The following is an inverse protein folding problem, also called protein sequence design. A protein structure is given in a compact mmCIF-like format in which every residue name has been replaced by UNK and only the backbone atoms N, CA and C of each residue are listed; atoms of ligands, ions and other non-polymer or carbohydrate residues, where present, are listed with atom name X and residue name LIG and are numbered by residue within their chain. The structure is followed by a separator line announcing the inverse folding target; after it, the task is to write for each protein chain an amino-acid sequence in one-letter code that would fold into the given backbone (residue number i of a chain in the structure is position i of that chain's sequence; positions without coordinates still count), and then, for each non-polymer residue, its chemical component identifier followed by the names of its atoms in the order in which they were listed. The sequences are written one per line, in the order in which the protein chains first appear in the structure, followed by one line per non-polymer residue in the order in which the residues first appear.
data_IF_457211017918
#
_entry.id   IF_457211017918
#
_cell.length_a   1.000
_cell.length_b   1.000
_cell.length_c   1.000
_cell.angle_alpha   90.00
_cell.angle_beta   90.00
_cell.angle_gamma   90.00
#
_symmetry.space_group_name_H-M   'P 1'
#
loop_
_entity.id
_entity.type
_entity.pdbx_description
1 polymer ?
#
# COMPACT_ATOMS: atom_id res chain seq x y z
N UNK A 1 -38.86 36.92 -42.14
CA UNK A 1 -38.89 36.56 -40.58
C UNK A 1 -38.91 35.49 -40.48
N UNK A 2 -38.07 34.63 -40.24
CA UNK A 2 -37.92 33.19 -39.81
C UNK A 2 -36.90 32.77 -38.75
N UNK A 3 -37.60 32.63 -37.74
CA UNK A 3 -37.56 30.79 -37.30
C UNK A 3 -36.23 30.48 -36.34
N UNK A 4 -36.42 29.74 -35.28
CA UNK A 4 -35.78 28.98 -34.24
C UNK A 4 -34.87 29.43 -32.91
N UNK A 5 -35.09 29.42 -32.09
CA UNK A 5 -34.29 29.05 -30.94
C UNK A 5 -34.95 28.59 -29.87
N UNK A 6 -35.66 27.52 -29.39
CA UNK A 6 -35.74 26.64 -28.22
C UNK A 6 -34.47 26.91 -27.45
N UNK A 7 -34.80 27.69 -25.71
CA UNK A 7 -33.80 28.05 -24.76
C UNK A 7 -34.37 26.07 -24.38
N UNK A 8 -33.30 25.54 -24.57
CA UNK A 8 -32.69 24.16 -23.52
C UNK A 8 -32.16 24.67 -22.34
N UNK A 9 -32.73 24.48 -21.57
CA UNK A 9 -32.52 24.47 -19.88
C UNK A 9 -31.59 23.39 -19.75
N UNK A 10 -29.85 23.26 -19.95
CA UNK A 10 -29.49 22.03 -19.88
C UNK A 10 -29.69 22.34 -18.23
N UNK A 11 -30.32 21.03 -17.59
CA UNK A 11 -30.02 20.53 -16.17
C UNK A 11 -28.58 19.91 -16.24
N UNK A 12 -28.60 20.89 -15.13
CA UNK A 12 -26.60 20.40 -14.27
C UNK A 12 -26.99 19.26 -13.31
N UNK A 13 -26.72 18.18 -13.52
CA UNK A 13 -26.85 17.17 -12.65
C UNK A 13 -26.65 17.27 -11.18
N UNK A 14 -26.77 17.80 -10.41
CA UNK A 14 -26.36 17.56 -8.87
C UNK A 14 -25.74 16.42 -8.65
N UNK A 15 -24.72 15.87 -8.56
CA UNK A 15 -24.01 14.70 -8.08
C UNK A 15 -24.43 14.91 -6.66
N UNK A 16 -25.17 14.10 -6.07
CA UNK A 16 -25.28 13.86 -4.59
C UNK A 16 -23.99 14.07 -3.88
N UNK A 17 -23.37 15.01 -3.93
CA UNK A 17 -22.04 15.33 -2.78
C UNK A 17 -22.23 14.77 -1.28
N UNK A 18 -23.51 13.94 -0.76
CA UNK A 18 -23.17 13.73 0.38
C UNK A 18 -22.40 12.58 1.03
N UNK A 19 -22.45 11.76 -0.43
CA UNK A 19 -22.16 9.92 -0.22
C UNK A 19 -21.24 9.63 -1.12
N UNK A 20 -19.86 8.76 -0.09
CA UNK A 20 -18.48 8.61 -0.76
C UNK A 20 -18.70 7.10 -1.29
N UNK A 21 -19.38 6.06 -0.72
CA UNK A 21 -20.04 4.68 -1.36
C UNK A 21 -20.90 4.35 -2.15
N UNK A 22 -21.65 5.33 -2.70
CA UNK A 22 -22.79 5.28 -3.26
C UNK A 22 -22.92 4.02 -4.94
N UNK A 23 -21.16 4.11 -5.37
CA UNK A 23 -21.14 3.61 -6.43
C UNK A 23 -20.81 2.19 -6.63
N UNK A 24 -20.89 1.23 -7.69
CA UNK A 24 -20.98 0.32 -7.40
C UNK A 24 -19.45 -0.69 -7.59
N UNK A 25 -18.60 0.34 -7.37
CA UNK A 25 -16.90 0.08 -7.38
C UNK A 25 -16.84 -0.28 -5.45
N UNK A 26 -17.72 0.38 -4.77
CA UNK A 26 -17.77 0.36 -3.28
C UNK A 26 -17.75 -0.68 -3.01
N UNK A 27 -18.65 -1.51 -3.96
CA UNK A 27 -19.28 -3.50 -3.18
C UNK A 27 -17.83 -3.97 -2.61
N UNK A 28 -18.07 -4.54 -1.65
CA UNK A 28 -19.13 -5.00 -1.26
C UNK A 28 -19.85 -3.88 0.63
N UNK A 29 -19.01 -3.06 0.27
CA UNK A 29 -19.34 -1.62 1.52
C UNK A 29 -20.92 -1.32 1.14
N UNK A 30 -21.83 -1.41 2.15
CA UNK A 30 -22.98 -1.26 1.91
C UNK A 30 -23.13 0.43 2.63
N UNK A 31 -23.24 1.50 1.74
CA UNK A 31 -23.74 2.77 2.44
C UNK A 31 -24.78 2.98 2.92
N UNK A 32 -25.64 3.68 3.90
CA UNK A 32 -26.31 4.07 4.70
C UNK A 32 -27.37 5.21 4.39
N UNK A 33 -28.33 4.45 3.65
CA UNK A 33 -29.15 5.63 2.80
C UNK A 33 -30.90 5.47 3.81
N UNK A 34 -31.34 6.63 4.19
CA UNK A 34 -32.49 6.85 4.49
C UNK A 34 -34.15 6.45 3.81
N UNK A 35 -34.75 5.36 4.05
CA UNK A 35 -35.51 5.11 2.92
C UNK A 35 -36.63 6.25 2.69
N UNK A 36 -36.64 6.95 3.85
CA UNK A 36 -38.15 7.99 4.02
C UNK A 36 -37.91 9.19 3.39
N UNK A 37 -36.79 9.55 2.73
CA UNK A 37 -36.68 11.43 2.73
C UNK A 37 -37.14 12.59 3.40
N UNK A 38 -36.78 12.17 4.62
CA UNK A 38 -36.44 13.51 5.85
C UNK A 38 -37.00 13.51 6.64
N UNK A 39 -38.39 13.00 6.96
CA UNK A 39 -39.57 13.28 8.14
C UNK A 39 -38.95 12.44 9.52
N UNK A 40 -38.36 11.43 9.62
CA UNK A 40 -37.96 11.00 10.39
C UNK A 40 -36.71 10.13 10.74
N UNK A 41 -35.50 10.58 10.81
CA UNK A 41 -34.60 9.44 10.41
C UNK A 41 -34.55 7.97 11.40
N UNK A 42 -34.41 7.65 10.25
CA UNK A 42 -35.08 6.08 10.70
C UNK A 42 -33.92 5.44 11.52
N UNK A 43 -33.94 4.53 12.42
CA UNK A 43 -32.75 4.08 13.23
C UNK A 43 -32.02 2.62 12.49
N UNK A 44 -31.31 2.28 12.07
CA UNK A 44 -30.76 1.53 11.47
C UNK A 44 -30.82 0.22 12.11
N UNK A 45 -31.23 -0.61 11.73
CA UNK A 45 -31.49 -2.36 12.04
C UNK A 45 -29.83 -2.92 12.44
N UNK A 46 -28.93 -2.70 11.01
CA UNK A 46 -27.51 -3.14 11.94
C UNK A 46 -26.74 -2.01 12.48
N UNK A 47 -27.25 -0.74 13.18
CA UNK A 47 -26.72 -0.05 14.00
C UNK A 47 -26.87 -0.60 15.89
N UNK A 48 -28.15 -1.04 15.87
CA UNK A 48 -29.17 -1.21 17.15
C UNK A 48 -29.51 -2.34 17.21
N UNK A 49 -29.93 -3.53 16.73
CA UNK A 49 -30.27 -4.86 16.62
C UNK A 49 -29.30 -5.94 16.83
N UNK A 50 -29.57 -6.63 18.28
CA UNK A 50 -28.57 -7.69 18.73
C UNK A 50 -28.54 -9.03 17.63
N UNK A 51 -29.89 -8.47 16.63
CA UNK A 51 -29.56 -10.34 15.81
C UNK A 51 -29.31 -9.98 14.48
N UNK A 52 -28.22 -9.18 14.38
CA UNK A 52 -27.61 -9.13 13.28
C UNK A 52 -25.70 -9.56 13.69
N UNK A 53 -25.38 -10.31 12.12
CA UNK A 53 -24.37 -10.87 12.30
C UNK A 53 -23.46 -9.82 12.59
N UNK A 54 -21.60 -10.57 12.82
CA UNK A 54 -21.05 -9.63 12.79
C UNK A 54 -20.17 -8.25 11.76
N UNK A 55 -20.43 -7.60 12.38
CA UNK A 55 -19.88 -5.89 10.92
C UNK A 55 -19.31 -4.89 11.41
N UNK A 56 -18.92 -4.20 10.09
CA UNK A 56 -17.85 -3.59 10.76
C UNK A 56 -18.41 -1.84 10.33
N UNK A 57 -18.45 -1.01 10.92
CA UNK A 57 -19.49 0.32 10.28
C UNK A 57 -18.28 1.39 10.15
N UNK A 58 -18.04 2.10 9.12
CA UNK A 58 -17.47 3.51 9.01
C UNK A 58 -18.21 4.36 9.05
N UNK A 59 -17.81 5.35 9.75
CA UNK A 59 -18.51 6.72 10.36
C UNK A 59 -17.73 7.76 9.29
N UNK A 60 -17.77 8.71 8.44
CA UNK A 60 -17.31 9.21 7.79
C UNK A 60 -17.92 10.78 7.01
N UNK A 61 -17.22 11.53 6.74
CA UNK A 61 -17.67 12.80 5.94
C UNK A 61 -16.82 12.90 4.56
N UNK A 62 -17.80 13.15 3.79
CA UNK A 62 -17.91 13.08 1.83
C UNK A 62 -16.45 14.30 1.79
N UNK A 63 -16.52 14.88 2.31
CA UNK A 63 -15.57 16.45 2.65
C UNK A 63 -14.39 15.79 2.76
N UNK A 64 -14.09 14.56 3.95
CA UNK A 64 -13.08 14.50 4.75
C UNK A 64 -11.85 13.68 4.02
N UNK A 65 -10.78 14.58 3.76
CA UNK A 65 -9.88 14.08 2.57
C UNK A 65 -9.25 12.59 3.27
N UNK A 66 -9.11 12.44 4.49
CA UNK A 66 -9.08 10.84 5.05
C UNK A 66 -10.23 9.65 4.67
N UNK A 67 -11.20 10.38 5.04
CA UNK A 67 -12.29 9.68 4.42
C UNK A 67 -12.38 9.45 2.93
N UNK A 68 -12.04 10.12 2.27
CA UNK A 68 -11.74 9.86 0.68
C UNK A 68 -10.77 8.95 0.37
N UNK A 69 -9.53 8.96 1.15
CA UNK A 69 -8.74 8.20 0.78
C UNK A 69 -8.71 7.11 1.19
N UNK A 70 -8.97 6.82 2.79
CA UNK A 70 -9.30 5.51 3.53
C UNK A 70 -10.62 4.10 2.83
N UNK A 71 -11.40 5.27 1.43
CA UNK A 71 -12.41 4.82 1.31
C UNK A 71 -11.95 3.46 0.41
N UNK A 72 -11.25 3.97 -0.37
CA UNK A 72 -10.88 2.23 -1.22
C UNK A 72 -10.10 1.00 -0.29
N UNK A 73 -9.34 1.42 0.89
CA UNK A 73 -8.63 0.93 1.92
C UNK A 73 -10.09 -0.24 2.61
N UNK A 74 -11.11 0.53 2.77
CA UNK A 74 -12.21 -0.24 3.04
C UNK A 74 -12.63 -1.11 2.77
N UNK A 75 -13.13 -0.47 1.22
CA UNK A 75 -13.70 -1.69 0.35
C UNK A 75 -12.52 -3.04 0.23
N UNK A 76 -11.55 -2.80 -0.21
CA UNK A 76 -10.77 -3.90 -0.57
C UNK A 76 -10.61 -4.83 0.58
N UNK A 77 -10.44 -4.33 2.47
CA UNK A 77 -10.40 -5.15 3.66
C UNK A 77 -11.71 -5.86 3.56
N UNK A 78 -13.09 -5.53 3.13
CA UNK A 78 -14.29 -5.77 3.17
C UNK A 78 -14.18 -6.75 2.11
N UNK A 79 -13.44 -6.56 0.89
CA UNK A 79 -13.48 -7.97 -0.19
C UNK A 79 -12.62 -9.26 0.63
N UNK A 80 -11.67 -8.74 0.89
CA UNK A 80 -10.21 -9.63 1.30
C UNK A 80 -10.95 -10.42 2.62
N UNK A 81 -11.76 -10.02 3.57
CA UNK A 81 -12.35 -10.57 4.99
C UNK A 81 -13.20 -11.37 4.40
N UNK A 82 -14.55 -10.95 3.46
CA UNK A 82 -15.34 -11.53 3.14
C UNK A 82 -15.21 -12.54 2.24
N UNK A 83 -13.61 -12.81 1.41
CA UNK A 83 -13.17 -14.10 0.79
C UNK A 83 -12.35 -15.01 1.77
N UNK A 84 -11.92 -14.73 2.40
CA UNK A 84 -11.55 -15.33 4.06
C UNK A 84 -12.39 -16.16 4.57
N UNK A 85 -13.42 -15.52 5.04
CA UNK A 85 -14.36 -15.74 5.83
C UNK A 85 -15.78 -17.19 5.07
N UNK A 86 -15.46 -16.86 3.55
CA UNK A 86 -16.20 -17.82 2.48
C UNK A 86 -15.29 -19.20 2.52
N UNK A 87 -14.19 -19.13 2.24
CA UNK A 87 -13.38 -19.84 2.24
C UNK A 87 -13.24 -20.78 3.64
N UNK A 88 -13.07 -20.23 4.70
CA UNK A 88 -13.23 -20.98 5.97
C UNK A 88 -14.13 -21.15 6.43
N UNK A 89 -15.45 -21.14 5.89
CA UNK A 89 -16.87 -21.35 6.08
C UNK A 89 -17.71 -21.03 7.10
N UNK A 90 -16.94 -19.77 7.60
CA UNK A 90 -17.14 -18.40 8.80
C UNK A 90 -18.69 -17.91 8.29
N UNK A 91 -18.99 -17.42 9.29
CA UNK A 91 -20.06 -16.53 8.73
C UNK A 91 -19.36 -15.29 8.82
N UNK A 92 -20.33 -14.77 7.45
CA UNK A 92 -19.75 -13.43 6.33
C UNK A 92 -19.99 -12.22 7.55
N UNK A 93 -18.77 -11.25 7.07
CA UNK A 93 -19.02 -9.90 8.10
C UNK A 93 -19.56 -9.10 6.98
N UNK A 94 -20.72 -8.58 7.87
CA UNK A 94 -20.85 -6.83 6.95
C UNK A 94 -20.18 -5.82 6.91
N UNK A 95 -20.27 -5.22 5.87
CA UNK A 95 -19.09 -3.73 5.30
C UNK A 95 -20.14 -3.08 5.46
N UNK A 96 -20.14 -1.14 6.62
CA UNK A 96 -21.30 -0.57 6.31
C UNK A 96 -20.44 0.55 6.11
N UNK A 97 -21.13 1.74 5.44
CA UNK A 97 -20.53 2.87 5.78
C UNK A 97 -21.76 4.44 6.14
N UNK A 98 -21.54 5.17 6.93
CA UNK A 98 -22.67 6.09 7.60
C UNK A 98 -22.02 7.73 6.98
N UNK A 99 -22.52 8.60 6.51
CA UNK A 99 -22.26 9.50 5.94
C UNK A 99 -22.71 10.50 7.12
N UNK A 100 -21.76 10.96 7.65
CA UNK A 100 -22.35 12.55 8.86
C UNK A 100 -22.72 13.27 8.57
N UNK A 101 -22.63 13.45 7.09
CA UNK A 101 -22.82 14.79 6.64
C UNK A 101 -24.64 14.42 6.23
N UNK A 102 -25.07 13.71 5.77
CA UNK A 102 -26.21 13.13 5.62
C UNK A 102 -27.11 12.57 6.73
N UNK A 103 -26.28 11.59 7.76
CA UNK A 103 -26.68 11.17 8.94
C UNK A 103 -26.54 11.57 10.16
N UNK A 104 -26.14 13.10 10.33
CA UNK A 104 -26.10 13.71 11.80
C UNK A 104 -26.59 13.30 13.28
N UNK A 105 -27.74 13.10 13.29
CA UNK A 105 -28.03 13.01 14.15
C UNK A 105 -27.36 11.69 14.46
N UNK A 106 -27.91 10.47 13.72
CA UNK A 106 -26.93 9.33 13.91
C UNK A 106 -25.39 9.42 14.61
N UNK A 107 -24.70 10.13 14.09
CA UNK A 107 -23.45 9.88 14.40
C UNK A 107 -23.58 11.00 15.61
N UNK A 108 -24.07 11.65 15.73
CA UNK A 108 -23.94 12.17 17.54
C UNK A 108 -24.41 11.19 18.10
N UNK A 109 -25.55 10.34 18.11
CA UNK A 109 -25.84 9.09 19.09
C UNK A 109 -24.51 7.84 19.41
N UNK A 110 -23.38 7.93 17.98
CA UNK A 110 -22.92 7.32 18.30
C UNK A 110 -21.60 7.98 18.81
N UNK A 111 -21.47 9.16 19.05
CA UNK A 111 -20.53 10.03 19.75
C UNK A 111 -18.97 10.68 19.08
N UNK A 112 -19.33 9.83 17.90
CA UNK A 112 -18.59 10.17 16.93
C UNK A 112 -17.69 11.71 16.40
N UNK A 113 -16.83 12.29 17.10
CA UNK A 113 -16.45 13.63 16.68
C UNK A 113 -14.99 13.64 15.46
N UNK A 114 -14.52 12.61 15.22
CA UNK A 114 -13.27 12.82 14.14
C UNK A 114 -13.87 11.58 13.28
N UNK A 115 -12.84 11.82 11.90
CA UNK A 115 -12.92 10.99 10.53
C UNK A 115 -11.89 10.29 10.12
N UNK A 116 -12.06 9.19 9.45
CA UNK A 116 -12.89 8.16 9.50
C UNK A 116 -13.10 7.58 11.43
N UNK A 117 -13.72 6.99 11.24
CA UNK A 117 -14.40 6.27 12.88
C UNK A 117 -14.68 4.89 12.23
N UNK A 118 -13.97 3.83 13.24
CA UNK A 118 -14.42 2.67 12.80
C UNK A 118 -15.35 1.83 13.90
N UNK A 119 -16.52 1.32 13.79
CA UNK A 119 -17.19 0.93 14.73
C UNK A 119 -17.28 -0.75 14.60
N UNK A 120 -16.59 -1.71 15.46
CA UNK A 120 -16.91 -3.13 15.22
C UNK A 120 -18.02 -3.62 15.93
N UNK A 121 -18.80 -4.33 15.39
CA UNK A 121 -20.12 -5.10 16.29
C UNK A 121 -19.89 -6.35 16.25
N UNK A 122 -19.63 -7.11 17.23
CA UNK A 122 -19.47 -8.54 17.14
C UNK A 122 -21.01 -9.12 16.70
N UNK A 123 -21.06 -10.52 16.54
CA UNK A 123 -22.46 -11.10 16.13
C UNK A 123 -23.31 -10.88 17.67
N UNK A 124 -24.45 -10.38 17.66
CA UNK A 124 -25.23 -10.82 18.60
C UNK A 124 -25.18 -8.96 19.52
N UNK A 125 -24.28 -7.94 19.17
CA UNK A 125 -24.37 -7.08 20.00
C UNK A 125 -24.31 -5.65 18.97
N UNK A 126 -25.20 -4.94 20.37
CA UNK A 126 -25.74 -3.64 19.64
C UNK A 126 -24.92 -2.44 20.30
N UNK A 127 -25.54 -1.02 20.16
CA UNK A 127 -24.48 0.13 20.44
C UNK A 127 -23.63 -0.26 21.42
N UNK A 128 -23.95 -0.61 22.54
CA UNK A 128 -23.43 -0.17 24.10
C UNK A 128 -22.03 -1.40 24.01
N UNK A 129 -21.86 -2.36 23.22
CA UNK A 129 -20.51 -3.00 23.17
C UNK A 129 -19.84 -3.13 21.70
N UNK A 130 -20.13 -1.58 20.92
CA UNK A 130 -19.43 -1.47 19.90
C UNK A 130 -17.83 -1.33 20.44
N UNK A 131 -17.26 -1.87 19.21
CA UNK A 131 -15.65 -2.05 19.76
C UNK A 131 -15.35 -1.19 18.90
N UNK A 132 -14.46 0.18 19.29
CA UNK A 132 -13.70 0.78 18.63
C UNK A 132 -12.65 0.59 17.75
N UNK A 133 -12.47 0.49 16.33
CA UNK A 133 -11.16 0.06 15.97
C UNK A 133 -10.36 1.63 15.33
N UNK A 134 -9.25 0.99 15.00
CA UNK A 134 -8.60 2.09 14.49
C UNK A 134 -7.89 1.78 13.13
N UNK A 135 -8.45 2.72 12.22
CA UNK A 135 -8.69 2.42 10.91
C UNK A 135 -7.54 2.36 10.36
N UNK A 136 -6.10 3.02 11.15
CA UNK A 136 -4.88 3.09 10.15
C UNK A 136 -4.30 1.73 10.89
N UNK A 137 -4.81 0.95 11.99
CA UNK A 137 -4.34 -0.64 12.17
C UNK A 137 -5.63 -1.02 11.83
N UNK A 138 -6.46 -1.35 10.43
CA UNK A 138 -6.99 -2.73 10.10
C UNK A 138 -6.21 -3.77 9.59
N UNK A 139 -6.27 -4.82 9.88
CA UNK A 139 -5.79 -5.74 9.29
C UNK A 139 -7.03 -7.21 9.42
N UNK A 140 -7.62 -8.16 8.07
CA UNK A 140 -8.48 -8.94 8.34
C UNK A 140 -8.17 -10.13 9.53
N UNK A 141 -6.76 -10.44 9.38
CA UNK A 141 -6.11 -11.57 10.67
C UNK A 141 -6.96 -10.70 12.25
N UNK A 142 -6.82 -9.54 12.36
CA UNK A 142 -7.07 -8.70 13.54
C UNK A 142 -8.34 -8.78 14.22
N UNK A 143 -9.05 -8.10 12.80
CA UNK A 143 -10.37 -8.27 12.98
C UNK A 143 -10.86 -10.04 13.24
N UNK A 144 -10.85 -11.16 12.57
CA UNK A 144 -11.19 -11.72 12.20
C UNK A 144 -10.76 -12.42 13.95
N UNK A 145 -9.69 -12.67 14.05
CA UNK A 145 -9.38 -12.99 15.58
C UNK A 145 -10.18 -12.07 16.76
N UNK A 146 -10.79 -11.08 16.65
CA UNK A 146 -11.41 -10.41 17.66
C UNK A 146 -12.72 -10.77 17.46
N UNK A 147 -13.25 -10.85 16.26
CA UNK A 147 -14.79 -12.26 16.05
C UNK A 147 -14.75 -13.55 16.47
N UNK A 148 -13.19 -14.27 17.17
CA UNK A 148 -13.21 -15.33 17.47
C UNK A 148 -13.23 -16.30 16.27
N UNK A 149 -12.85 -16.19 14.72
CA UNK A 149 -12.56 -16.66 13.65
C UNK A 149 -11.57 -17.58 13.26
N UNK A 150 -11.16 -18.53 14.19
CA UNK A 150 -10.23 -19.70 13.67
C UNK A 150 -9.90 -19.64 12.01
N UNK A 151 -9.05 -18.92 11.37
CA UNK A 151 -8.18 -19.00 10.32
C UNK A 151 -6.92 -19.62 10.47
N UNK A 152 -7.17 -21.02 10.36
CA UNK A 152 -5.70 -21.94 10.21
C UNK A 152 -4.93 -21.73 8.90
N UNK A 153 -4.13 -21.41 8.64
CA UNK A 153 -2.77 -20.37 7.66
C UNK A 153 -3.12 -20.87 6.56
N UNK A 154 -4.02 -20.39 5.87
CA UNK A 154 -4.38 -20.23 4.34
C UNK A 154 -3.97 -19.14 3.25
N UNK A 155 -3.86 -19.52 2.06
CA UNK A 155 -3.41 -18.58 1.16
C UNK A 155 -4.12 -17.30 0.92
N UNK A 156 -3.92 -16.35 1.24
CA UNK A 156 -4.86 -14.99 1.41
C UNK A 156 -3.75 -14.36 0.14
N UNK A 157 -2.62 -14.66 -0.14
CA UNK A 157 -1.97 -14.21 -1.56
C UNK A 157 -2.61 -15.33 -3.04
N UNK A 158 -3.35 -16.51 -3.17
CA UNK A 158 -4.20 -16.64 -4.25
C UNK A 158 -5.35 -16.06 -4.54
N UNK A 159 -6.01 -15.77 -3.58
CA UNK A 159 -7.31 -14.83 -3.40
C UNK A 159 -7.42 -13.78 -4.33
N UNK A 160 -6.06 -12.91 -3.50
CA UNK A 160 -5.95 -11.34 -4.13
C UNK A 160 -5.40 -11.20 -5.33
N UNK A 161 -4.59 -12.47 -5.76
CA UNK A 161 -3.98 -12.97 -7.11
C UNK A 161 -5.42 -12.82 -8.35
N UNK A 162 -6.27 -13.50 -7.99
CA UNK A 162 -7.59 -13.76 -8.60
C UNK A 162 -8.55 -12.40 -8.72
N UNK A 163 -8.51 -11.03 -8.14
CA UNK A 163 -8.99 -10.08 -8.22
C UNK A 163 -8.52 -9.18 -9.11
N UNK A 164 -7.15 -9.67 -9.48
CA UNK A 164 -6.21 -8.50 -9.94
C UNK A 164 -5.99 -8.81 -11.62
N UNK A 165 -6.81 -7.56 -12.07
CA UNK A 165 -6.83 -7.80 -13.65
C UNK A 165 -6.03 -8.43 -14.54
N UNK A 166 -4.60 -8.51 -13.72
CA UNK A 166 -3.33 -9.13 -14.62
C UNK A 166 -3.61 -10.48 -14.66
N UNK A 167 -4.72 -11.40 -13.85
CA UNK A 167 -4.49 -12.68 -14.10
C UNK A 167 -4.87 -13.19 -15.03
N UNK A 168 -5.34 -12.30 -15.66
CA UNK A 168 -6.09 -12.77 -17.19
C UNK A 168 -5.35 -12.86 -18.38
N UNK A 169 -4.13 -12.51 -18.51
CA UNK A 169 -3.15 -12.73 -19.19
C UNK A 169 -2.59 -14.27 -19.76
N UNK A 170 -3.63 -14.98 -20.14
CA UNK A 170 -2.96 -16.20 -20.31
C UNK A 170 -3.20 -16.63 -22.35
N UNK A 171 -2.42 -16.24 -22.36
CA UNK A 171 -2.59 -17.10 -24.13
C UNK A 171 -2.44 -15.90 -25.16
N UNK A 172 -1.36 -16.38 -25.67
CA UNK A 172 -0.67 -15.97 -26.61
C UNK A 172 1.07 -16.51 -27.29
N UNK A 173 0.97 -17.57 -27.93
CA UNK A 173 2.26 -18.23 -28.20
C UNK A 173 3.22 -17.21 -28.97
N UNK A 174 3.91 -16.40 -28.72
CA UNK A 174 5.29 -16.30 -29.44
C UNK A 174 6.33 -15.90 -28.88
N UNK A 175 7.72 -16.59 -28.96
CA UNK A 175 8.89 -16.50 -28.55
C UNK A 175 9.21 -15.13 -28.11
N UNK A 176 8.74 -14.58 -27.32
CA UNK A 176 10.00 -13.61 -26.07
C UNK A 176 9.99 -14.30 -24.99
N UNK A 177 11.43 -14.12 -24.36
CA UNK A 177 11.71 -14.72 -23.22
C UNK A 177 10.58 -14.21 -22.34
N UNK A 178 9.91 -15.07 -21.54
CA UNK A 178 8.41 -15.00 -20.29
C UNK A 178 8.70 -13.85 -19.32
N UNK A 179 8.51 -13.13 -19.46
CA UNK A 179 8.80 -11.88 -18.57
C UNK A 179 8.08 -12.32 -17.21
N UNK A 180 9.23 -13.08 -16.06
CA UNK A 180 8.48 -13.86 -15.24
C UNK A 180 7.63 -12.95 -14.12
N UNK A 181 6.18 -12.74 -14.80
CA UNK A 181 5.21 -11.89 -13.86
C UNK A 181 5.45 -11.94 -12.44
N UNK A 182 5.41 -10.24 -12.02
CA UNK A 182 5.46 -10.83 -10.48
C UNK A 182 4.16 -10.56 -10.21
N UNK A 183 3.85 -10.72 -9.34
CA UNK A 183 2.10 -10.45 -8.55
C UNK A 183 2.72 -9.19 -7.29
N UNK A 184 1.70 -8.76 -6.77
CA UNK A 184 1.70 -7.78 -5.64
C UNK A 184 1.96 -8.96 -4.80
N UNK A 185 1.49 -10.46 -4.13
CA UNK A 185 1.80 -11.11 -3.39
C UNK A 185 3.61 -11.19 -3.82
N UNK A 186 3.56 -11.51 -4.59
CA UNK A 186 5.14 -11.45 -4.76
C UNK A 186 6.22 -10.52 -4.28
N UNK A 187 5.53 -9.44 -4.30
CA UNK A 187 6.35 -7.87 -4.15
C UNK A 187 6.46 -8.07 -2.74
N UNK A 188 5.55 -8.16 -2.04
CA UNK A 188 4.93 -8.53 -0.34
C UNK A 188 6.05 -9.35 0.34
N UNK A 189 5.82 -10.67 -0.33
CA UNK A 189 6.39 -11.83 0.07
C UNK A 189 7.80 -11.60 0.01
N UNK A 190 8.87 -10.97 -0.95
CA UNK A 190 10.08 -10.63 -1.44
C UNK A 190 10.26 -9.93 -0.02
N UNK A 191 10.00 -8.13 -0.21
CA UNK A 191 9.94 -7.37 1.31
C UNK A 191 10.35 -7.73 2.51
N UNK A 192 9.00 -9.08 3.00
CA UNK A 192 8.89 -9.32 4.18
C UNK A 192 10.59 -10.09 4.58
N UNK A 193 10.62 -10.91 3.39
CA UNK A 193 11.34 -11.94 3.44
C UNK A 193 13.49 -10.89 3.30
N UNK A 194 13.27 -9.63 2.71
CA UNK A 194 14.14 -8.97 2.99
C UNK A 194 14.26 -8.44 4.08
N UNK A 195 13.32 -8.25 4.70
CA UNK A 195 13.49 -7.41 6.18
C UNK A 195 13.58 -8.33 7.02
N UNK A 196 13.10 -9.64 7.04
CA UNK A 196 13.79 -10.84 8.25
C UNK A 196 14.98 -11.02 8.02
N UNK A 197 15.39 -11.43 7.05
CA UNK A 197 16.53 -11.34 6.77
C UNK A 197 17.87 -10.08 6.97
N UNK A 198 17.44 -8.51 6.62
CA UNK A 198 17.81 -7.84 7.29
C UNK A 198 18.06 -7.59 8.50
N UNK A 199 17.20 -8.37 9.32
CA UNK A 199 17.28 -8.19 10.99
C UNK A 199 18.14 -8.74 11.21
N UNK A 200 17.86 -10.65 11.03
CA UNK A 200 18.62 -12.03 11.21
C UNK A 200 20.22 -11.48 10.88
N UNK A 201 20.36 -11.16 9.55
CA UNK A 201 21.86 -11.12 9.50
C UNK A 201 22.35 -9.89 9.38
N UNK A 202 21.32 -8.71 9.09
CA UNK A 202 22.62 -7.41 8.80
C UNK A 202 22.78 -6.34 10.14
N UNK A 203 21.97 -6.51 11.51
CA UNK A 203 21.72 -5.65 12.69
C UNK A 203 23.00 -5.89 13.16
N UNK A 204 23.82 -7.26 13.33
CA UNK A 204 24.99 -7.60 14.28
C UNK A 204 26.22 -8.05 13.40
N UNK A 205 25.92 -7.68 12.05
CA UNK A 205 27.32 -8.20 10.88
C UNK A 205 28.71 -7.63 11.75
N UNK A 206 28.27 -6.75 11.89
CA UNK A 206 30.08 -5.56 12.10
C UNK A 206 30.50 -5.42 13.61
N UNK A 207 29.60 -5.76 14.47
CA UNK A 207 30.14 -5.88 16.00
C UNK A 207 28.98 -7.06 16.82
N UNK A 208 29.58 -7.55 17.57
CA UNK A 208 28.87 -8.26 18.83
C UNK A 208 27.96 -7.46 19.64
N UNK A 209 27.77 -5.65 19.42
CA UNK A 209 26.95 -5.13 20.34
C UNK A 209 27.01 -3.74 19.47
N UNK A 210 25.66 -3.35 19.19
CA UNK A 210 25.53 -2.03 18.87
C UNK A 210 25.78 -1.26 19.63
N UNK A 211 26.27 0.35 19.11
CA UNK A 211 26.58 1.74 19.72
C UNK A 211 25.55 2.24 19.79
N UNK A 212 25.25 3.47 20.73
CA UNK A 212 24.12 4.73 20.52
C UNK A 212 23.83 5.07 19.32
N UNK A 213 24.44 5.60 18.43
CA UNK A 213 23.94 5.53 16.91
C UNK A 213 23.66 4.72 16.31
N UNK A 214 23.87 3.28 16.43
CA UNK A 214 23.31 2.04 15.95
C UNK A 214 22.13 1.78 16.06
N UNK A 215 21.96 2.01 16.99
CA UNK A 215 20.54 1.43 17.75
C UNK A 215 19.65 2.91 17.36
N UNK A 216 20.06 3.96 17.57
CA UNK A 216 19.01 4.86 16.60
C UNK A 216 19.12 5.00 15.59
N UNK A 217 19.62 4.40 14.53
CA UNK A 217 19.28 4.59 13.27
C UNK A 217 18.31 2.96 13.18
N UNK A 218 18.25 2.37 13.87
CA UNK A 218 17.62 0.71 13.96
C UNK A 218 16.63 1.75 14.08
N UNK A 219 16.55 2.02 15.58
CA UNK A 219 14.96 2.55 16.22
C UNK A 219 14.44 3.57 15.38
N UNK A 220 14.97 4.32 14.81
CA UNK A 220 13.99 5.41 13.17
C UNK A 220 13.91 4.42 12.19
N UNK A 221 14.20 3.80 11.77
CA UNK A 221 14.01 2.90 10.74
C UNK A 221 12.70 1.47 11.16
N UNK A 222 12.49 1.49 12.33
CA UNK A 222 11.92 0.28 12.51
C UNK A 222 9.71 1.24 12.49
N UNK A 223 10.45 2.34 13.31
CA UNK A 223 9.46 3.58 13.53
C UNK A 223 9.31 4.09 12.26
N UNK A 224 10.01 4.10 11.10
CA UNK A 224 9.86 5.26 10.16
C UNK A 224 8.99 3.27 9.03
N UNK A 225 9.25 2.46 9.40
CA UNK A 225 8.25 1.40 9.03
C UNK A 225 6.88 1.24 9.26
N UNK A 226 6.16 1.11 10.78
CA UNK A 226 5.74 0.99 11.52
C UNK A 226 4.78 1.88 10.68
N UNK A 227 5.16 3.28 10.64
CA UNK A 227 4.19 4.75 10.20
C UNK A 227 4.03 4.14 8.49
N UNK A 228 4.87 3.78 7.87
CA UNK A 228 4.76 3.78 6.24
C UNK A 228 4.26 2.10 5.56
N UNK A 229 4.53 1.77 6.24
CA UNK A 229 4.25 -0.10 5.88
C UNK A 229 2.43 -0.21 5.75
N UNK A 230 1.57 -1.42 4.80
CA UNK A 230 0.55 -0.76 4.64
C UNK A 230 0.00 -1.79 6.07
N UNK A 231 -1.18 -1.03 6.66
CA UNK A 231 -1.63 -1.56 7.47
C UNK A 231 -1.65 -2.76 8.34
N UNK A 232 -2.49 -3.74 6.87
CA UNK A 232 -3.24 -4.87 6.60
C UNK A 232 -1.57 -5.66 6.42
N UNK A 233 -0.29 -5.48 7.01
CA UNK A 233 0.82 -6.08 6.64
C UNK A 233 0.90 -7.11 8.01
N UNK A 234 1.35 -7.98 8.07
CA UNK A 234 1.88 -9.30 9.27
C UNK A 234 3.15 -8.92 9.93
N UNK A 235 3.82 -8.21 8.74
CA UNK A 235 5.48 -7.61 9.38
C UNK A 235 5.37 -6.41 10.32
N UNK A 236 4.17 -6.11 10.95
CA UNK A 236 3.69 -4.49 11.84
C UNK A 236 4.11 -5.84 13.00
N UNK A 237 3.98 -6.82 13.44
CA UNK A 237 3.72 -7.44 14.55
C UNK A 237 4.92 -8.06 15.06
N UNK A 238 6.09 -8.02 13.76
CA UNK A 238 7.91 -7.73 14.22
C UNK A 238 8.52 -7.01 14.71
N UNK A 239 7.68 -5.51 14.00
CA UNK A 239 8.22 -4.45 14.11
C UNK A 239 7.86 -4.02 15.92
N UNK A 240 6.27 -3.87 15.67
CA UNK A 240 6.01 -3.57 17.27
C UNK A 240 6.79 -4.35 18.23
N UNK A 241 6.88 -5.90 18.35
CA UNK A 241 7.76 -6.64 19.54
C UNK A 241 9.01 -6.29 19.44
N UNK A 242 9.59 -5.65 18.30
CA UNK A 242 11.21 -5.12 18.65
C UNK A 242 11.31 -3.70 18.87
N UNK A 243 9.85 -2.95 18.36
CA UNK A 243 9.92 -1.40 19.38
C UNK A 243 10.12 -1.61 20.98
N UNK A 244 8.74 -2.80 21.42
CA UNK A 244 8.72 -2.65 22.79
C UNK A 244 9.53 -3.33 23.85
N UNK A 245 10.08 -4.35 22.94
CA UNK A 245 11.52 -4.67 23.59
C UNK A 245 12.96 -4.46 23.40
N UNK A 246 12.77 -2.90 22.95
CA UNK A 246 14.14 -2.49 22.13
C UNK A 246 15.42 -2.75 22.73
N UNK A 247 15.63 -2.51 24.18
CA UNK A 247 16.88 -2.48 24.79
C UNK A 247 17.28 -4.39 24.72
N UNK A 248 16.47 -5.23 25.19
CA UNK A 248 16.61 -6.45 24.19
C UNK A 248 17.04 -6.87 23.26
N UNK A 249 16.20 -6.27 22.65
CA UNK A 249 16.55 -6.78 20.90
C UNK A 249 17.89 -6.39 20.39
N UNK A 250 18.33 -5.04 21.03
CA UNK A 250 19.47 -4.35 20.65
C UNK A 250 21.06 -5.26 21.81
N UNK A 251 20.53 -5.87 22.54
CA UNK A 251 21.35 -6.30 23.25
C UNK A 251 22.47 -7.02 22.86
N UNK A 252 21.44 -8.63 22.11
CA UNK A 252 22.68 -9.07 21.34
C UNK A 252 21.63 -9.77 20.21
N UNK A 253 23.01 -10.60 19.17
CA UNK A 253 22.65 -11.02 18.10
C UNK A 253 21.45 -12.26 18.83
N UNK A 254 21.72 -13.28 19.57
CA UNK A 254 21.17 -14.20 20.44
C UNK A 254 19.33 -13.55 21.11
N UNK A 255 19.51 -12.16 21.42
CA UNK A 255 18.36 -12.03 22.28
C UNK A 255 17.40 -11.19 21.01
N UNK A 256 17.68 -10.67 20.04
CA UNK A 256 16.96 -10.34 18.76
C UNK A 256 16.53 -11.85 18.20
N UNK A 257 17.51 -12.87 18.16
CA UNK A 257 17.05 -13.87 17.10
C UNK A 257 15.88 -14.40 18.13
N UNK A 258 15.96 -14.68 19.54
CA UNK A 258 14.95 -15.23 20.48
C UNK A 258 13.66 -14.27 20.03
N UNK A 259 13.49 -12.79 20.19
CA UNK A 259 12.33 -12.57 20.43
C UNK A 259 11.83 -12.86 18.89
N UNK A 260 12.72 -12.48 17.59
CA UNK A 260 12.10 -12.87 16.45
C UNK A 260 11.37 -14.48 15.99
N UNK A 261 12.02 -15.22 16.56
CA UNK A 261 11.80 -17.16 16.69
C UNK A 261 10.79 -17.67 17.32
N UNK A 262 10.33 -16.43 18.61
CA UNK A 262 8.75 -16.24 19.23
C UNK A 262 7.78 -15.79 18.19
N UNK A 263 8.23 -14.86 17.26
CA UNK A 263 6.78 -14.36 16.41
C UNK A 263 6.43 -15.49 14.89
N UNK A 264 5.17 -15.16 14.36
CA UNK A 264 4.85 -15.58 12.81
C UNK A 264 6.55 -15.65 12.16
N UNK A 265 6.83 -16.17 11.31
CA UNK A 265 7.78 -16.54 10.13
C UNK A 265 7.65 -15.46 8.81
N UNK A 266 8.00 -15.22 7.72
CA UNK A 266 7.70 -15.18 6.63
C UNK A 266 6.75 -15.66 6.34
N UNK A 267 5.60 -15.12 5.73
CA UNK A 267 4.64 -16.25 4.80
C UNK A 267 5.32 -16.81 3.91
N UNK A 268 6.38 -16.35 2.98
CA UNK A 268 7.02 -17.32 2.12
C UNK A 268 8.38 -17.76 2.77
N UNK A 269 8.95 -18.61 1.93
CA UNK A 269 9.86 -19.77 2.75
C UNK A 269 11.21 -19.19 1.56
N UNK A 270 10.99 -18.72 0.19
CA UNK A 270 11.98 -18.68 -0.93
C UNK A 270 11.31 -17.53 -1.39
N UNK A 271 12.61 -16.71 -2.11
CA UNK A 271 12.42 -15.38 -3.00
C UNK A 271 11.66 -16.43 -4.24
N UNK A 272 10.64 -14.73 -4.95
CA UNK A 272 10.16 -15.11 -5.87
C UNK A 272 10.76 -15.47 -7.00
N UNK A 273 10.34 -16.37 -8.39
CA UNK A 273 11.38 -16.23 -9.44
C UNK A 273 11.63 -15.20 -10.03
N UNK A 274 10.48 -13.68 -9.96
CA UNK A 274 11.25 -12.71 -10.16
C UNK A 274 12.76 -12.49 -9.74
N UNK A 275 12.51 -12.24 -8.04
CA UNK A 275 13.75 -11.41 -7.49
C UNK A 275 14.93 -12.73 -7.83
N UNK A 276 14.70 -13.81 -8.05
CA UNK A 276 16.07 -15.26 -7.83
C UNK A 276 16.39 -14.88 -9.51
N UNK A 277 15.76 -14.67 -10.39
CA UNK A 277 15.78 -14.36 -12.08
C UNK A 277 16.73 -15.96 -11.99
N UNK A 278 16.22 -16.76 -11.47
CA UNK A 278 16.42 -18.55 -11.76
C UNK A 278 17.70 -18.91 -11.34
N UNK A 279 18.04 -18.05 -10.26
CA UNK A 279 19.98 -18.12 -9.52
C UNK A 279 18.97 -18.59 -7.85
N UNK A 280 19.26 -20.18 -7.63
CA UNK A 280 19.00 -19.73 -6.28
C UNK A 280 19.36 -19.20 -5.31
N UNK A 281 19.47 -18.75 -4.34
CA UNK A 281 20.00 -17.78 -2.95
C UNK A 281 20.27 -16.75 -3.68
N UNK A 282 19.83 -16.42 -4.94
CA UNK A 282 19.61 -14.43 -5.22
C UNK A 282 18.54 -14.30 -4.78
N UNK A 283 17.53 -12.85 -4.17
CA UNK A 283 16.44 -12.31 -4.33
C UNK A 283 16.42 -11.32 -2.89
N UNK A 284 17.34 -11.29 -2.23
CA UNK A 284 17.68 -10.34 -1.14
C UNK A 284 17.84 -8.90 -1.52
N UNK A 285 18.37 -8.31 -1.94
CA UNK A 285 18.22 -7.59 -2.84
C UNK A 285 17.00 -6.61 -3.38
N UNK A 286 16.47 -7.19 -4.20
CA UNK A 286 15.79 -7.01 -5.10
C UNK A 286 14.62 -7.39 -4.24
N UNK A 287 14.24 -7.80 -3.02
CA UNK A 287 13.32 -7.72 -2.02
C UNK A 287 13.62 -6.45 -0.98
N UNK A 288 14.12 -6.10 -0.83
CA UNK A 288 15.15 -5.00 -0.03
C UNK A 288 14.71 -3.81 -0.50
N UNK A 289 14.92 -3.66 -1.93
CA UNK A 289 14.47 -2.44 -2.79
C UNK A 289 12.62 -2.49 -3.07
N UNK A 290 12.21 -3.53 -2.96
CA UNK A 290 10.86 -3.71 -2.95
C UNK A 290 10.26 -3.29 -1.52
N UNK A 291 11.11 -3.64 -0.46
CA UNK A 291 11.15 -2.62 0.84
C UNK A 291 11.02 -1.74 1.01
N UNK A 292 11.87 -0.44 0.21
CA UNK A 292 11.65 0.79 0.27
C UNK A 292 11.29 1.09 -0.20
N UNK A 293 10.83 0.45 -1.96
CA UNK A 293 9.80 1.06 -2.69
C UNK A 293 8.30 1.17 -2.09
N UNK A 294 8.12 -0.15 -0.94
CA UNK A 294 6.70 0.09 -0.44
C UNK A 294 6.23 1.09 0.79
N UNK A 295 7.66 1.19 1.34
CA UNK A 295 7.82 2.13 2.42
C UNK A 295 7.33 3.48 1.53
N UNK A 296 8.32 3.91 1.04
CA UNK A 296 8.44 5.27 0.06
C UNK A 296 6.82 5.93 -0.04
N UNK A 297 6.59 4.96 -1.02
CA UNK A 297 4.79 5.44 -1.02
C UNK A 297 4.09 5.29 0.16
N UNK A 298 4.25 4.11 1.43
CA UNK A 298 3.48 4.70 2.50
C UNK A 298 3.56 5.69 2.88
N UNK A 299 4.64 6.33 2.62
CA UNK A 299 5.30 8.01 3.42
C UNK A 299 4.11 8.50 3.13
N UNK A 300 3.52 8.94 1.67
CA UNK A 300 2.65 9.86 1.09
C UNK A 300 1.49 9.05 1.70
N UNK A 301 0.64 7.79 1.72
CA UNK A 301 0.08 7.19 1.94
C UNK A 301 -0.99 7.34 3.65
N UNK A 302 0.38 7.33 4.49
CA UNK A 302 0.30 7.85 6.09
C UNK A 302 0.30 9.02 5.60
N UNK A 303 1.08 10.13 4.88
CA UNK A 303 0.69 11.52 5.20
C UNK A 303 -0.76 12.27 4.89
N UNK A 304 -1.37 11.50 3.69
CA UNK A 304 -2.57 11.51 3.73
C UNK A 304 -3.86 11.19 4.23
N UNK A 305 -3.74 10.14 5.69
CA UNK A 305 -4.48 9.65 6.53
C UNK A 305 -4.30 10.43 8.17
N UNK A 306 -3.20 11.58 7.86
CA UNK A 306 -3.04 12.45 8.99
C UNK A 306 -3.82 12.91 9.70
N UNK A 307 -4.46 12.59 10.31
CA UNK A 307 -6.15 13.89 11.59
C UNK A 307 -4.92 14.80 12.07
N UNK A 308 -4.85 15.54 11.97
CA UNK A 308 -4.13 16.99 12.64
C UNK A 308 -4.63 17.04 13.91
N UNK A 309 -5.94 16.84 14.29
CA UNK A 309 -6.42 16.93 15.55
C UNK A 309 -5.86 16.18 16.63
N UNK A 310 -4.78 15.04 16.43
CA UNK A 310 -4.45 13.73 17.34
C UNK A 310 -2.88 14.24 17.42
N UNK A 311 -2.63 15.25 17.20
CA UNK A 311 -0.48 15.42 17.31
C UNK A 311 -0.19 14.75 17.06
N UNK A 312 -0.27 13.86 15.69
CA UNK A 312 0.95 13.10 15.19
C UNK A 312 0.82 13.76 13.58
N UNK A 313 2.25 13.82 13.17
CA UNK A 313 3.40 14.89 12.90
C UNK A 313 3.27 14.32 11.18
N UNK A 314 3.33 14.81 10.24
CA UNK A 314 3.78 14.61 8.90
C UNK A 314 5.02 13.90 8.39
N UNK A 315 5.46 13.05 8.05
CA UNK A 315 6.58 12.16 7.92
C UNK A 315 7.50 13.18 6.52
N UNK A 316 8.30 14.22 6.75
CA UNK A 316 8.73 14.84 5.95
C UNK A 316 9.49 13.80 5.30
N UNK A 317 10.01 13.96 4.01
CA UNK A 317 10.29 13.31 2.85
C UNK A 317 11.95 12.81 2.80
N UNK A 318 12.73 13.86 3.38
CA UNK A 318 13.50 14.21 3.45
C UNK A 318 14.30 13.56 4.51
N UNK A 319 13.52 13.58 6.34
CA UNK A 319 13.74 12.53 7.22
C UNK A 319 13.28 11.26 6.68
N UNK A 320 12.43 10.71 6.06
CA UNK A 320 11.93 9.49 5.17
C UNK A 320 13.52 8.79 4.94
N UNK A 321 13.87 9.78 3.84
CA UNK A 321 15.24 9.52 3.28
C UNK A 321 16.32 9.57 3.91
N UNK A 322 16.68 10.35 4.75
CA UNK A 322 17.73 9.83 5.73
C UNK A 322 17.81 8.99 6.62
N UNK A 323 16.34 8.91 7.02
CA UNK A 323 16.25 7.28 7.83
C UNK A 323 16.52 5.54 6.94
N UNK A 324 16.15 6.12 6.06
CA UNK A 324 16.82 4.98 4.83
C UNK A 324 18.36 5.05 4.55
N UNK A 325 19.12 6.24 4.44
CA UNK A 325 20.43 6.68 4.42
C UNK A 325 21.53 6.01 5.77
N UNK A 326 20.46 6.07 6.81
CA UNK A 326 21.29 5.31 7.91
C UNK A 326 21.27 3.63 7.71
N UNK A 327 20.29 3.44 7.91
CA UNK A 327 19.99 1.94 7.39
C UNK A 327 20.40 1.44 6.95
N UNK A 328 21.12 1.61 5.73
CA UNK A 328 22.04 1.40 4.16
C UNK A 328 23.43 1.47 4.76
N UNK A 329 23.54 2.62 5.50
CA UNK A 329 24.77 2.79 6.24
C UNK A 329 25.50 1.59 7.27
N UNK A 330 24.36 1.33 8.33
CA UNK A 330 24.86 0.84 9.47
C UNK A 330 24.48 -0.80 9.02
N UNK A 331 23.54 -1.31 8.36
CA UNK A 331 22.78 -2.80 8.32
C UNK A 331 23.24 -3.32 6.84
N UNK A 332 23.49 -2.48 5.74
CA UNK A 332 23.46 -3.04 4.82
C UNK A 332 24.90 -3.91 4.24
N UNK A 333 25.00 -5.35 4.63
CA UNK A 333 25.83 -5.88 4.14
C UNK A 333 26.50 -5.71 2.82
N UNK A 334 26.59 -5.61 2.19
CA UNK A 334 26.79 -5.10 0.18
C UNK A 334 27.86 -3.70 0.88
N UNK A 335 29.02 -3.81 0.41
CA UNK A 335 30.37 -2.96 0.90
C UNK A 335 29.97 -2.11 -0.08
N UNK A 336 30.30 -2.57 -1.51
CA UNK A 336 29.84 -2.00 -3.05
C UNK A 336 28.86 -1.24 -3.11
N UNK A 337 27.95 -1.74 -2.74
CA UNK A 337 26.61 -1.43 -2.72
C UNK A 337 25.88 -0.03 -2.06
N UNK A 338 26.40 -0.64 -0.95
CA UNK A 338 26.33 0.90 0.47
C UNK A 338 26.90 2.02 0.08
N UNK A 339 28.39 1.96 -0.27
CA UNK A 339 29.67 2.75 -0.89
C UNK A 339 28.59 3.77 -1.82
N UNK A 340 28.45 3.24 -3.01
CA UNK A 340 27.29 3.68 -4.20
C UNK A 340 26.48 4.01 -3.82
N UNK A 341 25.24 3.41 -2.55
CA UNK A 341 24.22 4.21 -2.50
C UNK A 341 24.58 5.65 -1.82
N UNK A 342 25.58 5.91 -0.66
CA UNK A 342 25.71 6.42 0.18
C UNK A 342 26.33 8.11 -0.50
N UNK A 343 27.37 7.31 -1.64
CA UNK A 343 27.86 8.16 -2.48
C UNK A 343 26.83 8.97 -3.17
N UNK A 344 25.84 8.38 -4.07
CA UNK A 344 24.98 8.91 -4.95
C UNK A 344 23.34 9.86 -4.02
N UNK A 345 23.72 9.29 -2.26
CA UNK A 345 23.18 9.83 -1.78
C UNK A 345 23.49 11.60 -1.33
N UNK A 346 24.65 11.49 -0.88
CA UNK A 346 25.43 12.43 0.04
C UNK A 346 25.98 13.82 -1.28
N UNK A 347 25.94 12.87 -2.37
CA UNK A 347 26.29 13.57 -3.82
C UNK A 347 25.03 14.33 -4.37
N UNK A 348 24.04 14.82 -3.51
CA UNK A 348 22.79 15.06 -4.25
C UNK A 348 22.41 14.45 -5.60
N UNK A 349 22.97 13.03 -6.02
CA UNK A 349 21.83 12.24 -7.17
C UNK A 349 20.68 12.58 -7.24
N UNK A 350 20.51 12.61 -8.66
CA UNK A 350 18.30 13.03 -9.38
C UNK A 350 18.01 13.92 -8.63
N UNK A 351 19.06 14.59 -8.20
CA UNK A 351 18.09 16.07 -7.53
C UNK A 351 17.42 16.52 -6.51
N UNK A 352 18.04 15.09 -5.32
CA UNK A 352 17.73 15.10 -3.68
C UNK A 352 17.76 15.87 -3.26
N UNK A 353 18.63 16.93 -3.66
CA UNK A 353 18.83 18.04 -2.56
C UNK A 353 17.83 19.34 -2.49
N UNK A 354 17.51 19.34 -3.95
CA UNK A 354 16.21 20.30 -4.20
C UNK A 354 14.34 19.43 -4.32
N UNK A 355 14.82 18.59 -4.51
CA UNK A 355 13.74 17.78 -4.81
C UNK A 355 12.28 17.27 -3.39
N UNK A 356 13.70 17.22 -2.23
CA UNK A 356 13.53 16.32 -0.77
C UNK A 356 13.86 17.74 0.17
N UNK A 357 12.81 18.24 0.82
CA UNK A 357 13.16 19.52 1.39
C UNK A 357 12.42 19.36 2.85
N UNK A 358 12.94 20.51 3.93
CA UNK A 358 12.68 19.83 5.24
C UNK A 358 11.15 21.15 4.95
N UNK A 359 10.78 21.80 4.22
CA UNK A 359 10.07 22.62 4.25
C UNK A 359 8.77 21.99 3.10
N UNK A 360 7.48 21.83 3.56
CA UNK A 360 6.27 21.63 2.91
C UNK A 360 5.55 20.00 3.37
N UNK A 361 4.50 20.30 3.71
CA UNK A 361 3.69 19.21 4.51
C UNK A 361 2.30 19.25 3.58
N UNK A 362 2.56 18.92 1.75
CA UNK A 362 1.41 18.86 1.20
C UNK A 362 1.80 17.67 -0.31
N UNK A 363 1.19 17.22 -1.06
CA UNK A 363 0.77 16.04 -1.40
C UNK A 363 1.94 16.63 -2.84
N UNK A 364 2.31 17.62 -2.95
CA UNK A 364 3.33 17.71 -4.47
C UNK A 364 5.21 17.63 -3.66
N UNK A 365 5.01 17.79 -2.52
CA UNK A 365 6.37 17.28 -2.00
C UNK A 365 6.41 15.92 -1.56
N UNK A 366 5.46 15.29 -0.62
CA UNK A 366 5.63 13.56 -0.68
C UNK A 366 5.48 13.03 -1.55
N UNK A 367 5.37 13.33 -2.72
CA UNK A 367 5.34 12.49 -3.59
C UNK A 367 6.92 12.10 -4.05
N UNK A 368 7.60 13.11 -3.93
CA UNK A 368 9.04 13.33 -4.22
C UNK A 368 10.05 12.38 -3.87
N UNK A 369 9.41 12.35 -2.30
CA UNK A 369 10.69 10.60 -1.89
C UNK A 369 10.47 9.35 -2.83
N UNK A 370 9.02 8.92 -3.09
CA UNK A 370 9.01 7.59 -3.86
C UNK A 370 9.72 8.11 -5.41
N UNK A 371 9.05 9.26 -5.70
CA UNK A 371 10.06 9.52 -7.27
C UNK A 371 11.64 9.43 -7.57
N UNK A 372 12.10 10.31 -6.09
CA UNK A 372 13.56 10.41 -6.13
C UNK A 372 14.06 8.87 -6.32
N UNK A 373 13.41 7.56 -4.91
CA UNK A 373 13.72 6.48 -4.91
C UNK A 373 13.40 5.98 -6.29
N UNK A 374 12.60 6.30 -7.01
CA UNK A 374 12.61 5.78 -8.51
C UNK A 374 13.68 5.78 -9.32
N UNK A 375 13.98 7.21 -9.33
CA UNK A 375 15.52 7.93 -10.09
C UNK A 375 16.23 7.33 -9.85
N UNK A 376 16.76 6.72 -8.76
CA UNK A 376 17.99 6.49 -8.35
C UNK A 376 18.02 4.80 -8.41
N UNK A 377 17.13 4.12 -8.24
CA UNK A 377 16.93 2.69 -8.56
C UNK A 377 17.21 2.61 -9.74
N UNK A 378 16.45 3.31 -10.82
CA UNK A 378 17.09 3.56 -12.33
C UNK A 378 18.30 3.64 -12.93
N UNK A 379 18.70 4.67 -11.90
CA UNK A 379 20.51 4.92 -12.34
C UNK A 379 21.15 3.80 -11.72
N UNK A 380 20.63 2.90 -10.94
CA UNK A 380 21.75 2.03 -10.37
C UNK A 380 21.43 0.52 -11.54
N UNK A 381 20.17 0.37 -12.25
CA UNK A 381 19.80 -0.52 -13.21
C UNK A 381 20.76 -0.22 -14.46
N UNK A 382 21.21 1.43 -14.60
CA UNK A 382 21.94 1.29 -15.81
C UNK A 382 23.29 1.17 -15.23
N UNK A 383 23.93 1.82 -14.42
CA UNK A 383 25.32 1.50 -14.23
C UNK A 383 24.97 0.25 -13.78
N UNK A 384 24.60 -1.04 -13.57
CA UNK A 384 24.73 -2.32 -13.20
C UNK A 384 24.92 -2.89 -14.74
N UNK A 385 23.95 -2.46 -15.91
CA UNK A 385 24.00 -2.65 -16.96
C UNK A 385 25.24 -2.33 -18.20
N UNK A 386 25.93 -1.04 -17.61
CA UNK A 386 26.98 -0.79 -18.65
C UNK A 386 28.36 -1.48 -17.83
N UNK A 387 28.27 -2.13 -16.26
CA UNK A 387 29.12 -3.15 -15.81
C UNK A 387 28.84 -4.19 -16.13
N UNK A 388 27.78 -4.72 -16.85
CA UNK A 388 27.67 -5.68 -17.26
C UNK A 388 28.42 -5.97 -19.02
N UNK A 389 28.05 -4.66 -19.07
CA UNK A 389 28.55 -4.89 -20.68
C UNK A 389 30.02 -5.02 -20.89
N UNK A 390 30.38 -3.91 -19.86
CA UNK A 390 32.08 -3.86 -19.96
C UNK A 390 32.52 -5.61 -19.32
N UNK A 391 31.84 -6.08 -18.86
CA UNK A 391 32.32 -7.43 -18.65
C UNK A 391 32.52 -8.27 -19.12
N UNK A 392 31.79 -8.28 -20.36
CA UNK A 392 31.53 -9.18 -21.49
C UNK A 392 32.36 -8.88 -22.88
N UNK A 393 32.94 -7.82 -22.35
CA UNK A 393 34.15 -7.10 -23.38
C UNK A 393 33.43 -6.20 -24.49
N UNK A 394 31.93 -5.36 -24.31
CA UNK A 394 30.85 -5.01 -25.30
C UNK A 394 31.03 -3.49 -24.78
N UNK A 395 30.69 -2.56 -25.91
CA UNK A 395 29.80 -1.37 -25.02
C UNK A 395 28.68 -1.67 -24.87
N UNK A 396 27.99 -0.55 -23.81
CA UNK A 396 26.36 -0.87 -24.19
C UNK A 396 25.74 -0.22 -24.95
N UNK A 397 24.66 -1.03 -25.83
CA UNK A 397 24.25 -0.43 -26.53
C UNK A 397 22.83 0.14 -26.13
N UNK A 398 22.46 0.92 -26.54
CA UNK A 398 20.85 1.70 -26.74
C UNK A 398 19.97 1.02 -25.99
N UNK A 399 19.60 0.10 -26.47
CA UNK A 399 19.02 -1.11 -26.43
C UNK A 399 19.28 -1.82 -24.76
N UNK A 400 20.72 -1.43 -24.29
CA UNK A 400 20.96 -2.25 -23.07
C UNK A 400 20.10 -1.18 -21.87
N UNK A 401 20.72 0.13 -22.53
CA UNK A 401 20.57 1.49 -21.64
C UNK A 401 19.00 1.33 -21.28
N UNK A 402 17.89 1.12 -22.54
CA UNK A 402 16.35 1.37 -22.70
C UNK A 402 16.05 0.63 -21.64
N UNK A 403 16.17 -0.92 -21.77
CA UNK A 403 16.18 -2.04 -21.19
C UNK A 403 16.06 -2.20 -19.29
N UNK A 404 17.30 -1.39 -19.07
CA UNK A 404 17.52 -1.11 -17.85
C UNK A 404 16.96 0.17 -16.94
N UNK A 405 15.82 0.41 -17.64
CA UNK A 405 14.95 1.53 -17.56
C UNK A 405 13.28 0.74 -16.69
N UNK A 406 12.93 1.45 -15.69
CA UNK A 406 11.55 0.69 -15.30
C UNK A 406 10.94 1.74 -14.90
N UNK A 407 9.45 2.23 -15.12
CA UNK A 407 8.50 0.63 -15.94
C UNK A 407 9.14 1.14 -17.74
N UNK A 408 8.92 0.37 -18.31
CA UNK A 408 9.50 0.31 -19.74
C UNK A 408 8.07 1.37 -20.36
N UNK A 409 8.64 1.98 -21.60
CA UNK A 409 7.51 2.94 -22.39
C UNK A 409 6.37 2.55 -22.90
N UNK A 410 6.27 0.84 -22.59
CA UNK A 410 5.19 0.22 -22.96
C UNK A 410 4.32 -0.18 -21.79
N UNK A 411 4.88 -0.41 -20.63
CA UNK A 411 4.11 -0.71 -18.88
C UNK A 411 3.52 0.87 -19.16
N UNK A 412 4.67 2.01 -18.91
CA UNK A 412 3.72 3.33 -18.55
C UNK A 412 4.45 4.33 -19.73
N UNK A 413 3.57 4.67 -20.77
CA UNK A 413 3.87 5.34 -21.83
C UNK A 413 4.15 7.13 -21.24
N UNK A 414 3.28 7.71 -20.27
CA UNK A 414 3.26 8.59 -19.68
C UNK A 414 4.39 9.17 -18.51
N UNK A 415 4.87 8.23 -18.69
CA UNK A 415 6.19 7.49 -17.60
C UNK A 415 7.57 8.82 -18.27
N UNK A 416 7.35 8.60 -19.66
CA UNK A 416 7.93 9.08 -20.26
C UNK A 416 8.12 10.69 -21.43
N UNK A 417 6.68 10.82 -20.76
CA UNK A 417 6.93 12.29 -21.46
C UNK A 417 7.77 13.63 -20.79
N UNK A 418 8.55 14.32 -21.19
CA UNK A 418 9.26 15.67 -21.29
C UNK A 418 8.32 16.81 -20.79
N UNK A 419 7.08 16.57 -20.68
CA UNK A 419 5.76 17.78 -20.81
C UNK A 419 5.60 18.47 -19.39
N UNK A 420 6.74 18.04 -18.31
CA UNK A 420 6.46 17.76 -16.76
C UNK A 420 5.27 17.43 -16.27
N UNK A 421 4.74 16.38 -16.80
CA UNK A 421 3.35 15.23 -15.96
C UNK A 421 4.13 14.31 -15.78
N UNK A 422 5.49 13.72 -16.17
CA UNK A 422 6.30 12.83 -16.05
C UNK A 422 6.09 12.30 -14.51
N UNK A 423 6.53 13.08 -13.68
CA UNK A 423 6.96 13.27 -12.05
C UNK A 423 5.31 11.85 -11.74
N UNK A 424 4.45 13.36 -11.85
CA UNK A 424 2.96 12.56 -10.94
C UNK A 424 2.19 11.11 -11.98
N UNK A 425 2.97 10.84 -13.33
CA UNK A 425 2.18 9.35 -13.74
C UNK A 425 3.59 8.37 -13.17
N UNK A 426 5.15 8.78 -12.80
CA UNK A 426 5.88 8.17 -12.51
C UNK A 426 5.17 7.69 -10.55
N UNK A 427 4.70 8.42 -9.87
CA UNK A 427 4.10 8.09 -8.61
C UNK A 427 3.19 7.42 -8.56
N UNK A 428 2.14 7.86 -9.71
CA UNK A 428 0.75 7.10 -9.81
C UNK A 428 1.36 5.54 -10.28
N UNK A 429 2.03 5.23 -11.07
CA UNK A 429 2.78 4.16 -11.38
C UNK A 429 3.29 3.29 -10.47
N UNK A 430 3.97 3.96 -9.65
CA UNK A 430 4.68 3.30 -8.02
C UNK A 430 3.54 2.95 -7.14
N UNK A 431 2.78 4.17 -7.17
CA UNK A 431 1.10 3.72 -6.03
C UNK A 431 0.87 2.36 -6.72
N UNK A 432 0.50 2.52 -8.18
CA UNK A 432 -0.37 1.02 -8.02
C UNK A 432 0.88 -0.26 -7.93
N UNK A 433 1.56 -0.10 -8.33
CA UNK A 433 2.87 -0.91 -8.37
C UNK A 433 2.95 -1.45 -6.88
N UNK A 434 3.43 -1.09 -6.26
CA UNK A 434 3.86 -0.93 -4.49
C UNK A 434 2.73 -0.79 -3.52
N UNK A 435 1.63 -0.61 -3.84
CA UNK A 435 0.70 -0.57 -2.97
C UNK A 435 -1.11 -0.58 -2.91
N UNK A 436 -1.65 -1.24 -2.53
CA UNK A 436 -2.93 -2.12 -2.97
C UNK A 436 -4.02 -1.10 -3.21
N UNK A 437 -4.30 -0.38 -4.19
CA UNK A 437 -4.69 0.41 -5.09
C UNK A 437 -6.27 0.16 -5.79
N UNK A 438 -7.22 0.18 -5.56
CA UNK A 438 -8.57 0.00 -6.07
C UNK A 438 -8.57 0.52 -7.78
N UNK A 439 -8.64 -0.12 -8.90
CA UNK A 439 -8.57 0.69 -10.15
C UNK A 439 -9.63 0.94 -10.76
N UNK A 440 -10.39 2.44 -10.59
CA UNK A 440 -11.29 2.74 -11.14
C UNK A 440 -11.05 4.16 -11.88
N UNK A 441 -9.63 4.99 -11.12
CA UNK A 441 -9.54 5.88 -11.88
C UNK A 441 -7.84 5.87 -13.05
N UNK A 442 -7.81 4.58 -13.05
CA UNK A 442 -6.24 4.89 -13.85
C UNK A 442 -6.28 3.82 -14.98
N UNK A 443 -7.38 3.19 -15.31
CA UNK A 443 -7.25 2.98 -16.95
C UNK A 443 -6.48 3.95 -17.84
N UNK A 444 -6.40 5.11 -18.00
CA UNK A 444 -5.65 5.80 -18.89
C UNK A 444 -3.91 5.21 -18.53
N UNK A 445 -3.17 5.13 -17.67
CA UNK A 445 -2.06 4.78 -17.38
C UNK A 445 -1.47 3.50 -17.59
N UNK A 446 -2.85 2.32 -18.18
CA UNK A 446 -2.56 1.08 -18.39
C UNK A 446 -2.63 0.74 -19.29
N UNK A 447 -2.78 1.74 -20.70
CA UNK A 447 -3.82 2.33 -22.09
C UNK A 447 -3.20 1.41 -23.12
N UNK A 448 -2.49 0.38 -22.77
CA UNK A 448 -2.22 -0.94 -23.66
C UNK A 448 -2.89 -2.50 -23.65
N UNK A 449 -3.68 -2.43 -22.31
CA UNK A 449 -4.07 -3.80 -21.08
C UNK A 449 -5.88 -3.48 -22.70
N UNK A 450 -6.49 -2.30 -22.62
CA UNK A 450 -7.60 -1.92 -23.19
C UNK A 450 -7.87 -1.79 -24.84
N UNK A 451 -6.99 -2.28 -25.50
CA UNK A 451 -7.31 -2.75 -27.23
C UNK A 451 -7.74 -4.38 -27.42
N UNK A 452 -7.51 -5.07 -26.53
CA UNK A 452 -7.94 -7.00 -26.47
C UNK A 452 -9.51 -7.03 -25.86
N UNK A 453 -10.21 -5.75 -25.45
CA UNK A 453 -11.43 -6.51 -24.62
C UNK A 453 -12.52 -5.87 -25.31
N UNK A 454 -12.57 -5.27 -26.90
CA UNK A 454 -13.68 -5.05 -28.25
C UNK A 454 -13.84 -6.19 -28.83
N UNK A 455 -14.66 -7.34 -28.13
CA UNK A 455 -14.48 -8.86 -29.04
C UNK A 455 -15.02 -9.49 -28.66
N UNK A 456 -16.34 -9.32 -27.42
CA UNK A 456 -17.14 -10.57 -27.18
C UNK A 456 -18.48 -9.77 -27.50
N UNK A 457 -19.27 -10.01 -28.39
CA UNK A 457 -20.86 -9.79 -27.90
C UNK A 457 -21.53 -10.83 -27.22
N UNK A 458 -21.91 -9.73 -26.18
CA UNK A 458 -23.06 -10.71 -25.52
C UNK A 458 -24.53 -11.18 -26.32
N UNK A 459 -24.64 -11.56 -26.63
CA UNK A 459 -25.88 -12.32 -26.79
C UNK A 459 -26.72 -12.69 -26.02
N UNK A 460 -28.01 -12.40 -25.48
CA UNK A 460 -28.59 -12.59 -24.63
C UNK A 460 -29.66 -13.86 -25.54
N UNK A 461 -30.16 -15.11 -24.97
CA UNK A 461 -31.03 -15.85 -24.73
C UNK A 461 -30.05 -16.96 -25.43
#
# INVERSE_FOLDING_TARGET
MSVFGDEEEEEEDEQNNDFLYASEDALPVIEYQDKDNGEQQSRPDFLYESRNGPRLVEFYAPWCPHCQHFRDHFVEFARQVNAVTEEAGSESIAFYAVSCVAHKSLCRDFSIKGYPRLLLFPAGVGKENAIDMNYWELHPFDLLNRLGIQVEEMHLGSIVDAISPVAQLKGSENRIQPTVLRTKQDIYNDAYLAFDFSLRNGVFTSSKSLTNSTKQALHEWLGLLRRSLPPVWKIHRTIRALLDDFERATSSEEQLHQIMDQLPPPPAKVWSDFCTKGIAGMGYTCGLWGLFHIMSVGVVEWNMMLDEDQGEMALSPINAANVLRYFIANFFGCEVCRTNFLASFDDCAFDRCNRLTEDDFDYEHWIQFPIWLHDMHNGVNLRLSREAAEREGRSPSHIDETRSQWPSQADCPKCWYEDGSRDEWIYKFLRVEYWYVITTMFDECLTNVSVLLKGIPLQAR
#
